data_IF_052198309111
#
_entry.id   IF_052198309111
#
_cell.length_a   1.000
_cell.length_b   1.000
_cell.length_c   1.000
_cell.angle_alpha   90.00
_cell.angle_beta   90.00
_cell.angle_gamma   90.00
#
_symmetry.space_group_name_H-M   'P 1'
#
loop_
_entity.id
_entity.type
_entity.pdbx_description
1 polymer ?
#
# COMPACT_ATOMS: atom_id res chain seq x y z
N UNK A 1 -36.73 6.03 3.14
CA UNK A 1 -35.76 6.21 3.56
C UNK A 1 -34.87 4.74 4.11
N UNK A 2 -35.84 4.64 4.44
CA UNK A 2 -34.98 2.65 5.21
C UNK A 2 -34.86 1.79 4.23
N UNK A 3 -35.96 1.66 3.49
CA UNK A 3 -35.96 0.68 1.88
C UNK A 3 -34.80 0.99 1.01
N UNK A 4 -34.60 2.15 0.71
CA UNK A 4 -33.46 2.77 0.06
C UNK A 4 -32.11 2.34 0.41
N UNK A 5 -32.34 2.65 1.90
CA UNK A 5 -30.72 2.24 2.22
C UNK A 5 -30.30 1.22 1.97
N UNK A 6 -31.40 0.52 3.12
CA UNK A 6 -31.24 -1.19 2.46
C UNK A 6 -31.63 -1.90 1.50
N UNK A 7 -31.78 -0.98 0.19
CA UNK A 7 -31.49 -1.50 -1.23
C UNK A 7 -30.04 -1.13 -1.51
N UNK A 8 -29.48 -0.28 -0.97
CA UNK A 8 -28.09 0.56 -1.59
C UNK A 8 -27.06 -0.77 -0.75
N UNK A 9 -27.27 -1.13 0.79
CA UNK A 9 -26.35 -2.01 1.25
C UNK A 9 -26.58 -3.58 0.61
N UNK A 10 -28.06 -3.93 0.17
CA UNK A 10 -28.21 -5.11 -0.46
C UNK A 10 -27.13 -5.18 -1.79
N UNK A 11 -27.62 -4.23 -2.43
CA UNK A 11 -26.59 -4.11 -3.58
C UNK A 11 -25.51 -3.99 -3.39
N UNK A 12 -24.51 -3.24 -2.63
CA UNK A 12 -23.18 -3.59 -2.45
C UNK A 12 -22.74 -4.57 -2.12
N UNK A 13 -23.25 -5.46 -0.99
CA UNK A 13 -22.85 -6.71 -0.31
C UNK A 13 -23.02 -7.77 -1.81
N UNK A 14 -24.18 -7.25 -2.68
CA UNK A 14 -24.16 -8.18 -3.69
C UNK A 14 -22.96 -8.19 -4.87
N UNK A 15 -22.58 -6.62 -5.18
CA UNK A 15 -21.27 -6.47 -5.67
C UNK A 15 -20.33 -7.16 -5.42
N UNK A 16 -20.12 -7.19 -4.30
CA UNK A 16 -18.68 -7.67 -3.74
C UNK A 16 -18.88 -9.61 -3.68
N UNK A 17 -20.14 -9.93 -3.39
CA UNK A 17 -19.84 -10.98 -3.58
C UNK A 17 -19.90 -11.89 -5.09
N UNK A 18 -20.36 -10.73 -5.73
CA UNK A 18 -20.28 -10.82 -7.49
C UNK A 18 -18.66 -11.20 -8.05
N UNK A 19 -18.03 -9.70 -7.26
CA UNK A 19 -16.32 -9.35 -7.74
C UNK A 19 -15.93 -10.96 -7.37
N UNK A 20 -16.01 -11.68 -6.08
CA UNK A 20 -15.49 -12.58 -5.65
C UNK A 20 -15.80 -13.64 -6.10
N UNK A 21 -16.61 -14.20 -6.53
CA UNK A 21 -17.73 -15.49 -7.36
C UNK A 21 -16.66 -15.01 -8.96
N UNK A 22 -16.99 -13.80 -9.41
CA UNK A 22 -16.52 -13.82 -10.69
C UNK A 22 -14.42 -14.51 -10.34
N UNK A 23 -14.07 -13.74 -9.32
CA UNK A 23 -12.47 -13.99 -9.50
C UNK A 23 -12.16 -15.22 -9.02
N UNK A 24 -13.30 -15.85 -8.02
CA UNK A 24 -12.73 -17.49 -7.42
C UNK A 24 -13.38 -18.41 -9.09
N UNK A 25 -14.25 -18.03 -9.73
CA UNK A 25 -14.59 -19.14 -10.49
C UNK A 25 -13.40 -18.94 -11.75
N UNK A 26 -13.28 -17.75 -12.28
CA UNK A 26 -12.06 -17.50 -13.26
C UNK A 26 -10.59 -19.03 -12.83
N UNK A 27 -10.54 -18.10 -11.78
CA UNK A 27 -9.50 -18.77 -10.99
C UNK A 27 -9.77 -20.20 -10.84
N UNK A 28 -10.51 -20.71 -11.05
CA UNK A 28 -10.61 -22.35 -10.95
C UNK A 28 -10.12 -22.88 -11.97
N UNK A 29 -10.87 -22.33 -13.05
CA UNK A 29 -10.45 -22.44 -14.63
C UNK A 29 -8.66 -22.33 -14.78
N UNK A 30 -8.30 -21.63 -14.18
CA UNK A 30 -6.76 -21.45 -14.27
C UNK A 30 -6.10 -22.36 -13.76
N UNK A 31 -6.41 -22.69 -12.92
CA UNK A 31 -5.73 -24.14 -11.91
C UNK A 31 -6.48 -25.20 -12.23
N UNK A 32 -6.93 -25.36 -13.08
CA UNK A 32 -7.17 -26.83 -13.39
C UNK A 32 -6.41 -27.32 -14.63
N UNK A 33 -5.18 -26.48 -15.10
CA UNK A 33 -4.35 -26.38 -15.88
C UNK A 33 -2.85 -25.77 -15.22
N UNK A 34 -2.95 -24.96 -14.40
CA UNK A 34 -1.99 -24.47 -13.94
C UNK A 34 -1.72 -25.19 -12.24
N UNK A 35 -0.52 -26.09 -12.15
CA UNK A 35 -0.70 -26.21 -10.41
C UNK A 35 -0.69 -25.63 -9.63
N UNK A 36 -1.17 -25.29 -8.76
CA UNK A 36 -1.25 -24.47 -7.35
C UNK A 36 0.16 -24.31 -6.66
N UNK A 37 0.75 -25.15 -6.80
CA UNK A 37 2.22 -25.29 -6.28
C UNK A 37 3.16 -24.76 -7.07
N UNK A 38 3.44 -25.09 -8.77
CA UNK A 38 4.37 -23.94 -9.75
C UNK A 38 3.60 -22.77 -9.38
N UNK A 39 2.66 -22.29 -9.84
CA UNK A 39 2.00 -20.98 -9.67
C UNK A 39 2.46 -20.06 -8.72
N UNK A 40 2.69 -20.98 -7.26
CA UNK A 40 3.49 -20.23 -6.04
C UNK A 40 5.11 -20.16 -5.89
N UNK A 41 6.03 -21.43 -6.51
CA UNK A 41 7.01 -21.90 -6.42
C UNK A 41 7.91 -21.59 -7.84
N UNK A 42 7.43 -21.48 -8.78
CA UNK A 42 8.14 -20.97 -10.01
C UNK A 42 8.36 -19.41 -9.93
N UNK A 43 9.85 -18.87 -10.46
CA UNK A 43 10.12 -17.53 -10.19
C UNK A 43 10.13 -17.06 -11.44
N UNK A 44 9.58 -16.93 -12.85
CA UNK A 44 9.25 -17.02 -13.89
C UNK A 44 8.00 -16.75 -14.09
N UNK A 45 7.34 -15.29 -14.44
CA UNK A 45 6.31 -15.40 -15.20
C UNK A 45 6.00 -14.90 -16.58
N UNK A 46 6.04 -15.38 -17.50
CA UNK A 46 5.65 -15.40 -19.00
C UNK A 46 4.61 -15.45 -20.19
N UNK A 47 3.47 -15.34 -19.20
CA UNK A 47 2.17 -15.52 -19.75
C UNK A 47 2.20 -15.70 -21.22
N UNK A 48 2.97 -14.27 -21.68
CA UNK A 48 2.64 -13.81 -22.70
C UNK A 48 3.45 -14.73 -23.92
N UNK A 49 4.51 -15.34 -23.73
CA UNK A 49 5.70 -15.81 -24.15
C UNK A 49 4.89 -17.50 -24.78
N UNK A 50 6.05 -17.57 -26.11
CA UNK A 50 5.68 -18.81 -26.92
C UNK A 50 5.90 -19.92 -25.39
N UNK A 51 6.33 -19.77 -24.70
CA UNK A 51 6.55 -20.90 -23.72
C UNK A 51 5.66 -20.07 -22.55
N UNK A 52 4.91 -20.33 -21.97
CA UNK A 52 3.85 -19.84 -20.93
C UNK A 52 4.20 -20.49 -20.00
N UNK A 53 5.12 -19.54 -18.63
CA UNK A 53 5.28 -19.80 -17.22
C UNK A 53 4.39 -18.70 -16.15
N UNK A 54 4.08 -19.36 -15.23
CA UNK A 54 2.80 -18.43 -14.62
C UNK A 54 3.02 -18.70 -13.07
N UNK A 55 4.39 -18.89 -13.15
CA UNK A 55 5.23 -18.19 -10.84
C UNK A 55 5.06 -16.82 -11.08
N UNK A 56 3.87 -16.57 -9.97
CA UNK A 56 3.75 -14.95 -9.59
C UNK A 56 4.73 -14.81 -9.10
N UNK A 57 5.82 -15.62 -8.53
CA UNK A 57 6.82 -14.83 -7.89
C UNK A 57 7.43 -13.75 -7.90
N UNK A 58 7.61 -13.38 -9.21
CA UNK A 58 8.44 -11.99 -9.45
C UNK A 58 7.28 -10.60 -9.49
N UNK A 59 6.48 -11.14 -9.83
CA UNK A 59 5.24 -10.16 -9.27
C UNK A 59 5.01 -9.75 -7.88
N UNK A 60 5.02 -10.81 -7.31
CA UNK A 60 5.02 -10.21 -5.58
C UNK A 60 6.02 -9.87 -4.85
N UNK A 61 7.27 -10.17 -5.63
CA UNK A 61 8.92 -9.59 -5.49
C UNK A 61 8.59 -8.04 -5.70
N UNK A 62 8.39 -8.08 -7.00
CA UNK A 62 8.10 -6.19 -7.68
C UNK A 62 6.92 -5.60 -6.77
N UNK A 63 5.86 -6.33 -6.04
CA UNK A 63 5.25 -5.07 -5.31
C UNK A 63 5.50 -5.32 -3.69
N UNK A 64 6.16 -6.18 -3.53
CA UNK A 64 6.54 -6.38 -2.15
C UNK A 64 7.78 -5.49 -1.91
N UNK A 65 8.55 -5.14 -2.72
CA UNK A 65 9.86 -3.97 -2.95
C UNK A 65 9.40 -2.83 -2.88
N UNK A 66 8.66 -2.68 -3.66
CA UNK A 66 7.88 -1.39 -3.92
C UNK A 66 6.99 -0.37 -3.02
N UNK A 67 6.24 -1.46 -1.84
CA UNK A 67 5.94 -1.47 -0.64
C UNK A 67 6.86 -1.18 0.53
N UNK A 68 7.71 -1.84 0.20
CA UNK A 68 8.94 -1.83 1.47
C UNK A 68 9.57 0.16 1.21
N UNK A 69 9.54 -0.11 0.57
CA UNK A 69 10.64 1.31 -0.06
C UNK A 69 9.60 2.46 0.28
N UNK A 70 8.26 2.29 -0.16
CA UNK A 70 7.08 3.45 0.45
C UNK A 70 6.97 3.60 1.72
N UNK A 71 6.43 2.04 2.44
CA UNK A 71 6.56 2.74 4.05
C UNK A 71 7.90 2.59 4.59
N UNK A 72 9.43 2.45 4.51
CA UNK A 72 10.46 3.44 4.80
C UNK A 72 10.58 4.08 4.56
N UNK A 73 9.75 5.45 3.76
CA UNK A 73 9.30 6.74 3.89
C UNK A 73 8.14 6.98 4.32
N UNK A 74 7.28 6.10 4.27
CA UNK A 74 5.71 6.98 4.83
C UNK A 74 5.72 7.08 6.16
N UNK A 75 6.26 5.95 6.82
CA UNK A 75 6.49 4.91 8.29
C UNK A 75 7.15 6.09 8.84
N UNK A 76 7.84 6.67 9.04
CA UNK A 76 8.86 7.84 10.13
C UNK A 76 8.13 9.15 9.46
N UNK A 77 7.83 9.87 8.11
CA UNK A 77 7.73 10.55 8.63
C UNK A 77 5.83 11.11 8.88
N UNK A 78 5.22 10.22 8.27
CA UNK A 78 3.69 10.04 8.94
C UNK A 78 3.49 10.05 10.16
N UNK A 79 4.59 9.24 10.72
CA UNK A 79 4.28 9.45 12.40
C UNK A 79 5.23 10.92 12.82
N UNK A 80 6.02 11.31 12.10
CA UNK A 80 6.45 13.03 13.06
C UNK A 80 5.15 14.08 12.55
N UNK A 81 4.87 13.62 11.69
CA UNK A 81 3.47 14.46 11.11
C UNK A 81 2.63 14.48 12.36
N UNK A 82 2.42 12.81 12.83
CA UNK A 82 1.25 12.88 13.52
C UNK A 82 1.44 13.16 15.00
N UNK A 83 2.62 12.55 15.60
CA UNK A 83 2.92 13.08 16.66
C UNK A 83 3.38 14.74 16.98
N UNK A 84 3.70 15.70 16.01
CA UNK A 84 3.51 16.71 15.95
C UNK A 84 2.01 17.67 15.80
N UNK A 85 1.00 16.51 14.99
CA UNK A 85 -0.13 17.46 15.05
C UNK A 85 -0.66 16.79 16.21
N UNK A 86 -0.96 15.57 17.06
CA UNK A 86 -1.42 15.36 17.91
C UNK A 86 -0.68 16.32 19.23
N UNK A 87 0.59 16.38 19.47
CA UNK A 87 1.12 17.02 20.39
C UNK A 87 1.57 17.98 20.53
N UNK A 88 1.93 18.72 19.45
CA UNK A 88 2.45 20.24 19.45
C UNK A 88 1.55 21.11 18.77
N UNK A 89 0.85 20.82 17.93
CA UNK A 89 0.56 21.59 16.57
C UNK A 89 -0.79 22.68 17.59
N UNK A 90 -0.97 23.82 17.41
CA UNK A 90 -2.17 24.79 17.98
C UNK A 90 -2.71 24.50 16.70
N UNK A 91 -4.64 25.02 17.37
CA UNK A 91 -5.83 24.21 16.54
C UNK A 91 -5.55 25.35 15.43
N UNK A 92 -5.32 26.23 14.78
CA UNK A 92 -4.97 27.07 13.45
C UNK A 92 -3.72 26.16 12.63
N UNK A 93 -3.16 25.64 13.08
CA UNK A 93 -2.11 25.30 12.30
C UNK A 93 -2.70 23.21 12.10
N UNK A 94 -3.27 22.86 12.69
CA UNK A 94 -3.85 21.89 12.35
C UNK A 94 -5.64 21.79 11.37
N UNK A 95 -6.27 23.06 11.50
CA UNK A 95 -6.99 23.41 10.27
C UNK A 95 -6.56 23.62 9.56
N UNK A 96 -5.55 24.22 8.92
CA UNK A 96 -4.88 24.06 7.73
C UNK A 96 -4.14 22.65 7.35
N UNK A 97 -3.20 22.41 8.13
CA UNK A 97 -3.17 20.95 7.63
C UNK A 97 -3.59 19.86 7.27
N UNK A 98 -4.72 19.40 8.54
CA UNK A 98 -5.58 18.41 8.00
C UNK A 98 -6.01 18.52 6.04
N UNK A 99 -7.24 19.56 6.05
CA UNK A 99 -7.32 19.44 4.65
C UNK A 99 -6.20 19.44 3.87
N UNK A 100 -4.67 19.67 3.69
CA UNK A 100 -4.08 19.94 3.22
C UNK A 100 -3.43 18.33 2.89
N UNK A 101 -3.54 18.21 4.01
CA UNK A 101 -2.97 16.41 3.70
C UNK A 101 -4.40 15.57 2.96
N UNK A 102 -5.40 16.13 3.22
CA UNK A 102 -6.79 14.88 2.20
C UNK A 102 -6.71 15.53 1.09
N UNK A 103 -6.31 16.92 0.63
CA UNK A 103 -5.91 17.20 -0.66
C UNK A 103 -4.81 16.71 -1.25
N UNK A 104 -3.74 16.67 -0.71
CA UNK A 104 -2.91 15.64 -1.57
C UNK A 104 -3.17 13.93 -2.03
N UNK A 105 -4.19 13.31 -0.73
CA UNK A 105 -4.85 12.47 -1.00
C UNK A 105 -5.74 12.20 -2.62
N UNK A 106 -6.47 13.62 -3.07
CA UNK A 106 -7.15 13.34 -3.97
C UNK A 106 -6.43 13.57 -5.23
N UNK A 107 -4.57 13.47 -5.15
CA UNK A 107 -4.58 13.67 -6.41
C UNK A 107 -4.41 12.78 -7.15
N UNK A 108 -4.39 12.44 -8.70
CA UNK A 108 -4.63 11.34 -9.42
C UNK A 108 -3.20 10.59 -9.72
N UNK A 109 -3.33 9.05 -9.25
CA UNK A 109 -2.21 8.33 -8.99
C UNK A 109 -1.31 8.48 -10.49
N UNK A 110 -1.94 8.51 -10.91
CA UNK A 110 -0.93 8.61 -12.53
C UNK A 110 0.10 9.69 -12.67
N UNK A 111 -0.97 10.89 -11.62
CA UNK A 111 0.11 11.92 -12.31
C UNK A 111 1.14 11.87 -11.03
N UNK A 112 1.73 11.35 -9.74
CA UNK A 112 2.59 10.67 -9.21
C UNK A 112 3.42 10.04 -9.77
N UNK A 113 2.80 8.74 -10.96
CA UNK A 113 3.65 7.84 -11.43
C UNK A 113 4.66 9.00 -12.46
N UNK A 114 3.79 9.74 -13.62
CA UNK A 114 4.87 10.66 -14.03
C UNK A 114 5.80 11.89 -13.80
N UNK A 115 5.09 11.91 -12.25
CA UNK A 115 6.35 12.72 -11.14
C UNK A 115 7.55 11.90 -11.03
N UNK A 116 6.78 10.41 -10.93
CA UNK A 116 8.28 9.46 -9.86
C UNK A 116 9.51 9.08 -11.17
N UNK A 117 8.63 9.24 -12.71
CA UNK A 117 9.54 9.03 -14.11
C UNK A 117 10.47 9.90 -14.41
N UNK A 118 9.35 11.21 -14.36
CA UNK A 118 10.38 12.63 -15.14
C UNK A 118 10.88 13.43 -14.04
N UNK A 119 11.22 13.49 -12.87
CA UNK A 119 11.19 14.27 -12.27
C UNK A 119 12.10 13.16 -11.06
N UNK A 120 11.37 12.35 -9.85
CA UNK A 120 12.25 12.07 -9.32
C UNK A 120 13.57 11.06 -9.61
N UNK A 121 13.43 10.21 -11.06
CA UNK A 121 14.16 9.12 -11.03
C UNK A 121 15.37 10.30 -12.11
N UNK A 122 15.38 11.25 -12.70
CA UNK A 122 16.31 11.98 -13.45
C UNK A 122 17.21 12.55 -11.76
N UNK A 123 16.37 13.00 -11.18
CA UNK A 123 17.30 13.52 -10.15
C UNK A 123 17.88 12.53 -8.79
N UNK A 124 17.43 11.31 -8.49
CA UNK A 124 18.26 9.48 -8.31
C UNK A 124 19.06 9.47 -8.65
N UNK A 125 18.78 9.59 -10.22
CA UNK A 125 19.85 9.07 -11.10
C UNK A 125 21.27 9.93 -11.17
N UNK A 126 20.78 11.41 -11.00
CA UNK A 126 22.04 12.44 -10.65
C UNK A 126 22.54 12.31 -9.11
N UNK A 127 21.85 11.69 -8.16
CA UNK A 127 22.35 12.00 -6.72
C UNK A 127 22.84 10.82 -6.30
N UNK A 128 22.87 9.43 -7.48
CA UNK A 128 23.35 7.91 -6.54
C UNK A 128 24.46 7.64 -7.59
N UNK A 129 25.02 8.28 -9.15
CA UNK A 129 26.00 8.12 -10.08
C UNK A 129 27.44 8.45 -9.30
N UNK A 130 27.23 9.57 -8.86
CA UNK A 130 29.27 9.88 -7.63
C UNK A 130 29.16 8.46 -6.84
N UNK A 131 27.96 7.88 -6.03
CA UNK A 131 27.79 6.84 -5.52
C UNK A 131 28.16 5.26 -6.32
N UNK A 132 28.22 4.87 -7.93
CA UNK A 132 28.71 4.27 -8.43
C UNK A 132 27.66 3.26 -9.03
N UNK A 133 26.03 3.84 -8.62
CA UNK A 133 24.66 3.34 -8.36
C UNK A 133 24.34 3.61 -9.82
N UNK A 134 24.28 2.73 -10.84
CA UNK A 134 23.39 3.14 -12.25
C UNK A 134 21.75 2.65 -11.75
N UNK A 135 21.23 3.93 -12.31
CA UNK A 135 19.73 3.72 -12.07
C UNK A 135 18.98 3.94 -13.37
N UNK A 136 18.41 3.23 -13.33
CA UNK A 136 17.42 2.78 -14.94
C UNK A 136 16.42 3.12 -14.49
N UNK A 137 15.68 3.70 -16.01
CA UNK A 137 14.25 4.71 -16.32
C UNK A 137 13.31 4.41 -15.59
N UNK A 138 13.27 3.21 -15.56
CA UNK A 138 11.94 2.33 -14.85
C UNK A 138 12.60 1.60 -13.43
N UNK A 139 12.04 2.03 -12.42
CA UNK A 139 12.78 1.65 -10.91
C UNK A 139 12.08 1.53 -9.81
N UNK A 140 11.98 0.58 -9.18
CA UNK A 140 11.04 0.57 -7.73
C UNK A 140 11.41 1.67 -6.82
N UNK A 141 12.64 2.43 -7.07
CA UNK A 141 12.92 2.67 -5.54
C UNK A 141 12.48 3.92 -5.30
N UNK A 142 12.34 4.50 -7.24
CA UNK A 142 11.61 5.67 -7.52
C UNK A 142 10.08 5.85 -7.42
N UNK A 143 9.67 4.65 -7.63
CA UNK A 143 8.19 4.68 -7.45
C UNK A 143 7.60 4.33 -6.10
N UNK A 144 8.81 3.75 -5.39
CA UNK A 144 8.59 3.24 -3.96
C UNK A 144 8.35 4.49 -2.96
N UNK A 145 9.57 5.57 -3.56
CA UNK A 145 9.67 6.75 -2.64
C UNK A 145 8.50 7.43 -2.83
N UNK A 146 7.79 7.47 -4.03
CA UNK A 146 6.44 8.42 -4.47
C UNK A 146 5.46 7.97 -3.77
N UNK A 147 5.32 6.72 -4.14
CA UNK A 147 4.30 5.90 -3.56
C UNK A 147 4.38 6.45 -1.43
N UNK A 148 5.38 6.71 -1.44
CA UNK A 148 5.48 6.44 -0.20
C UNK A 148 5.00 8.01 0.56
N UNK A 149 5.17 9.04 -0.40
CA UNK A 149 5.02 10.55 -0.60
C UNK A 149 3.45 10.59 -0.70
N UNK A 150 2.85 9.70 -1.25
CA UNK A 150 1.37 9.55 -1.08
C UNK A 150 0.76 8.83 -0.24
N UNK A 151 1.05 8.40 0.76
CA UNK A 151 1.32 7.46 1.77
C UNK A 151 1.15 7.91 3.22
N UNK A 152 1.82 8.94 3.40
CA UNK A 152 2.58 9.77 4.16
C UNK A 152 1.29 10.27 4.59
N UNK A 153 0.42 11.40 4.16
CA UNK A 153 -1.31 12.04 4.80
C UNK A 153 -1.97 10.73 5.44
N UNK A 154 -2.48 9.34 4.97
CA UNK A 154 -2.92 8.57 5.40
C UNK A 154 -2.56 7.81 6.47
N UNK A 155 -1.01 7.60 6.52
CA UNK A 155 -0.64 7.15 7.88
C UNK A 155 -0.27 8.40 9.03
N UNK A 156 -0.35 9.70 8.53
CA UNK A 156 -0.02 10.71 9.65
C UNK A 156 -1.38 11.22 10.04
N UNK A 157 -2.70 11.02 9.47
CA UNK A 157 -4.07 10.92 9.84
C UNK A 157 -4.68 10.43 10.80
N UNK A 158 -5.01 8.60 10.76
CA UNK A 158 -4.91 7.87 11.20
C UNK A 158 -3.99 7.80 12.30
N UNK A 159 -2.74 8.03 12.40
CA UNK A 159 -2.02 8.19 13.69
C UNK A 159 -2.02 9.31 14.68
N UNK A 160 -2.26 10.10 14.14
CA UNK A 160 -3.03 11.76 15.21
C UNK A 160 -4.07 11.16 15.66
N UNK A 161 -4.70 10.29 14.93
CA UNK A 161 -6.55 10.13 15.47
C UNK A 161 -6.08 8.90 16.94
N UNK A 162 -5.42 8.12 16.26
CA UNK A 162 -5.12 7.31 17.68
C UNK A 162 -4.61 7.82 18.76
N UNK A 163 -3.27 8.98 18.45
CA UNK A 163 -2.87 9.56 19.30
C UNK A 163 -4.06 10.78 20.40
N UNK A 164 -4.47 11.29 19.82
CA UNK A 164 -5.74 12.08 20.30
C UNK A 164 -6.93 10.75 21.17
N UNK A 165 -6.89 10.19 20.62
CA UNK A 165 -7.55 9.42 21.68
C UNK A 165 -6.99 8.56 22.74
N UNK A 166 -6.11 8.82 23.39
CA UNK A 166 -5.14 8.76 24.65
C UNK A 166 -6.11 9.56 25.25
N UNK A 167 -5.94 9.01 26.63
CA UNK A 167 -7.12 9.99 27.46
C UNK A 167 -6.16 11.19 28.26
N UNK A 168 -7.10 12.42 28.47
CA UNK A 168 -5.77 13.80 28.88
C UNK A 168 -5.27 13.50 30.40
N UNK A 169 -6.12 12.75 31.01
CA UNK A 169 -5.56 12.04 31.96
C UNK A 169 -4.02 11.92 32.02
N UNK A 170 -3.95 11.20 31.09
CA UNK A 170 -2.32 10.68 31.07
C UNK A 170 -1.43 11.81 30.75
N UNK A 171 -1.93 12.56 29.98
CA UNK A 171 -1.19 13.64 29.50
C UNK A 171 -0.82 14.41 30.90
N UNK A 172 -1.85 14.48 31.85
CA UNK A 172 -2.08 15.36 32.98
C UNK A 172 -1.04 15.01 33.60
N UNK A 173 -0.85 13.64 33.99
CA UNK A 173 -0.09 12.79 34.73
C UNK A 173 1.46 12.98 34.84
N UNK A 174 1.91 12.75 33.40
CA UNK A 174 2.98 12.67 32.84
C UNK A 174 3.71 14.25 33.04
N UNK A 175 2.60 15.66 32.55
CA UNK A 175 2.80 16.74 32.95
C UNK A 175 3.18 17.09 34.53
N UNK A 176 2.67 16.35 35.75
CA UNK A 176 2.75 16.74 36.99
C UNK A 176 3.75 16.17 37.58
N UNK A 177 4.29 15.40 36.76
CA UNK A 177 6.06 14.36 36.86
C UNK A 177 6.67 15.38 36.63
N UNK A 178 6.63 16.65 36.02
CA UNK A 178 7.95 17.35 35.26
C UNK A 178 8.19 16.95 34.36
N UNK A 179 7.42 15.99 33.36
CA UNK A 179 7.91 15.92 32.19
C UNK A 179 7.60 16.87 31.21
N UNK A 180 8.62 16.70 30.26
CA UNK A 180 8.39 18.08 28.97
C UNK A 180 7.20 17.62 28.19
N UNK A 181 6.26 18.17 27.19
CA UNK A 181 6.11 17.83 25.80
C UNK A 181 6.36 16.85 25.28
N UNK A 182 7.58 17.11 24.65
CA UNK A 182 8.46 15.45 23.73
C UNK A 182 8.52 14.86 24.88
N UNK A 183 9.25 14.69 26.52
CA UNK A 183 9.19 13.47 26.84
C UNK A 183 7.40 12.33 27.12
N UNK A 184 6.52 13.46 27.04
CA UNK A 184 4.96 12.64 26.84
C UNK A 184 4.59 12.29 25.95
N UNK A 185 4.74 13.15 24.61
CA UNK A 185 4.52 12.66 23.68
C UNK A 185 5.38 10.68 23.16
N UNK A 186 6.73 11.36 23.23
CA UNK A 186 7.34 9.84 23.12
C UNK A 186 7.61 8.31 24.23
N UNK A 187 7.00 9.27 25.41
CA UNK A 187 7.44 8.08 26.92
C UNK A 187 5.94 7.76 27.14
N UNK A 188 4.39 8.54 27.16
CA UNK A 188 3.42 8.27 27.23
C UNK A 188 2.03 7.99 26.13
N UNK A 189 2.16 8.98 25.10
CA UNK A 189 1.12 9.15 24.10
C UNK A 189 1.10 8.48 22.93
N UNK A 190 2.64 8.38 22.40
CA UNK A 190 2.87 7.11 21.52
C UNK A 190 3.12 5.67 22.07
N UNK A 191 3.57 5.62 23.03
CA UNK A 191 3.23 4.09 23.53
C UNK A 191 1.87 3.76 23.69
N UNK A 192 0.57 4.64 24.03
CA UNK A 192 -0.17 4.52 24.62
C UNK A 192 -1.43 3.95 23.25
N UNK A 193 -1.08 4.55 21.97
CA UNK A 193 -1.21 4.82 21.18
C UNK A 193 -0.97 3.79 20.00
N UNK A 194 -0.05 2.88 20.26
CA UNK A 194 0.59 1.84 19.58
C UNK A 194 -0.14 0.68 18.61
N UNK A 195 -1.80 0.82 19.26
CA UNK A 195 -2.60 -0.14 18.74
C UNK A 195 -2.96 0.73 17.37
N UNK A 196 -3.49 1.53 17.72
CA UNK A 196 -3.97 2.47 16.43
C UNK A 196 -2.82 2.92 15.71
N UNK A 197 -1.68 3.57 15.73
CA UNK A 197 -0.22 3.59 14.87
C UNK A 197 -0.16 2.65 14.13
N UNK A 198 -0.33 1.19 14.56
CA UNK A 198 0.02 -0.03 13.92
C UNK A 198 -1.21 -0.17 12.81
N UNK A 199 -2.52 -0.16 13.47
CA UNK A 199 -3.82 -0.05 12.78
C UNK A 199 -3.39 1.03 11.27
N UNK A 200 -2.68 1.90 11.53
CA UNK A 200 -2.82 3.21 10.31
C UNK A 200 -1.44 2.95 9.59
N UNK A 201 -0.55 1.82 9.88
CA UNK A 201 0.87 1.78 9.07
C UNK A 201 0.62 0.64 8.46
N UNK A 202 -0.49 -0.83 9.08
CA UNK A 202 -0.76 -1.89 8.08
C UNK A 202 -1.94 -1.28 7.29
N UNK A 203 -2.77 -0.34 7.60
CA UNK A 203 -3.89 0.38 6.42
C UNK A 203 -3.16 1.07 5.20
N UNK A 204 -2.22 1.72 5.63
CA UNK A 204 -1.24 2.45 4.58
C UNK A 204 0.02 1.24 3.89
N UNK A 205 -0.25 0.26 4.29
CA UNK A 205 0.53 -0.77 3.63
C UNK A 205 -0.48 -1.72 2.64
N UNK A 206 -1.71 -2.23 3.01
CA UNK A 206 -2.89 -2.30 2.23
C UNK A 206 -3.38 -1.64 1.28
N UNK A 207 -2.73 -0.01 1.03
CA UNK A 207 -2.88 0.94 0.38
C UNK A 207 -1.65 0.86 -0.69
N UNK A 208 -0.31 0.82 -0.42
CA UNK A 208 0.98 0.20 -0.68
C UNK A 208 0.69 -1.09 -1.73
N UNK A 209 0.20 -2.01 -1.34
CA UNK A 209 0.09 -3.47 -2.09
C UNK A 209 -0.67 -3.11 -3.38
N UNK A 210 -2.13 -2.11 -2.77
CA UNK A 210 -2.77 -1.72 -4.24
C UNK A 210 -2.56 -0.66 -5.04
N UNK A 211 -1.38 -0.55 -4.77
CA UNK A 211 -0.96 0.58 -5.84
C UNK A 211 -0.90 0.74 -7.17
N UNK A 212 -1.03 0.78 -8.01
CA UNK A 212 -1.51 0.45 -9.67
C UNK A 212 -0.93 1.29 -10.74
N UNK A 213 -1.28 2.45 -10.21
CA UNK A 213 -0.66 4.00 -11.77
C UNK A 213 0.66 4.18 -11.62
N UNK A 214 1.40 4.22 -10.13
CA UNK A 214 2.53 4.99 -9.71
C UNK A 214 3.64 3.78 -10.16
N UNK A 215 3.42 2.65 -10.02
CA UNK A 215 4.50 1.40 -10.22
C UNK A 215 4.12 0.97 -11.64
N UNK A 216 3.57 0.95 -12.19
CA UNK A 216 3.02 0.78 -13.66
C UNK A 216 3.91 1.81 -14.75
N UNK A 217 3.69 3.00 -14.37
CA UNK A 217 4.25 4.35 -14.93
C UNK A 217 5.72 4.08 -14.48
N UNK A 218 6.56 3.98 -13.40
CA UNK A 218 7.48 4.47 -13.34
C UNK A 218 8.29 3.15 -12.46
N UNK A 219 7.71 2.46 -11.84
CA UNK A 219 8.29 0.93 -11.41
C UNK A 219 8.99 0.21 -12.91
N UNK A 220 8.10 0.04 -13.83
CA UNK A 220 7.81 -1.12 -14.93
C UNK A 220 7.06 -2.00 -15.37
N UNK A 221 6.81 -3.00 -16.40
CA UNK A 221 6.26 -3.64 -16.83
C UNK A 221 6.59 -5.14 -17.34
N UNK A 222 8.00 -4.89 -16.67
CA UNK A 222 8.76 -6.54 -17.68
C UNK A 222 8.36 -6.86 -15.82
N UNK A 223 7.78 -8.40 -16.01
CA UNK A 223 7.95 -9.30 -14.83
C UNK A 223 9.38 -9.62 -14.60
N UNK A 224 10.05 -9.38 -13.73
CA UNK A 224 11.47 -9.98 -13.34
C UNK A 224 11.63 -10.14 -11.61
N UNK A 225 12.67 -10.84 -11.30
CA UNK A 225 12.84 -11.18 -10.04
C UNK A 225 13.31 -10.13 -9.23
N UNK A 226 12.76 -9.39 -8.45
CA UNK A 226 13.34 -8.30 -8.04
C UNK A 226 13.93 -8.18 -6.46
N UNK A 227 15.40 -8.19 -6.67
CA UNK A 227 16.28 -8.57 -4.80
C UNK A 227 16.70 -6.91 -5.15
N UNK A 228 16.93 -5.87 -5.55
CA UNK A 228 16.91 -4.46 -4.96
C UNK A 228 16.11 -3.49 -5.59
N UNK A 229 15.82 -2.33 -4.51
CA UNK A 229 15.05 -1.64 -5.09
C UNK A 229 15.33 -1.36 -6.81
N UNK A 230 16.77 -0.36 -7.08
CA UNK A 230 17.12 0.16 -8.39
C UNK A 230 16.97 -0.56 -9.51
N UNK A 231 16.12 -2.13 -8.88
CA UNK A 231 15.54 -2.74 -10.38
C UNK A 231 14.39 -1.84 -10.75
N UNK A 232 13.66 -2.30 -12.27
CA UNK A 232 12.53 -2.19 -12.42
C UNK A 232 11.58 -3.29 -11.96
N UNK A 233 9.92 -3.57 -12.03
CA UNK A 233 9.85 -4.84 -12.07
C UNK A 233 8.28 -4.42 -11.84
N UNK A 234 8.08 -5.83 -12.75
CA UNK A 234 6.32 -5.23 -12.90
C UNK A 234 5.34 -6.21 -11.40
N UNK A 235 4.86 -5.40 -10.58
CA UNK A 235 3.51 -5.69 -9.60
C UNK A 235 2.57 -6.84 -9.96
N UNK A 236 2.09 -6.83 -9.09
CA UNK A 236 0.54 -7.62 -8.97
C UNK A 236 -0.53 -7.07 -10.06
N UNK A 237 -0.66 -5.54 -9.60
CA UNK A 237 -1.35 -4.77 -10.01
C UNK A 237 -1.53 -4.13 -11.59
N UNK A 238 0.01 -3.70 -11.65
CA UNK A 238 0.36 -3.28 -12.83
C UNK A 238 0.18 -4.19 -13.70
N UNK A 239 0.78 -5.40 -13.35
CA UNK A 239 0.05 -6.38 -14.64
C UNK A 239 -1.21 -6.89 -15.23
N UNK A 240 -1.88 -6.56 -13.66
CA UNK A 240 -3.46 -6.91 -13.62
C UNK A 240 -3.67 -5.48 -14.64
N UNK A 241 -3.55 -4.54 -14.39
CA UNK A 241 -3.85 -3.36 -15.41
C UNK A 241 -4.02 -2.97 -16.90
N UNK A 242 -2.38 -3.57 -16.97
CA UNK A 242 -1.94 -3.72 -18.66
C UNK A 242 -2.71 -4.48 -19.29
N UNK A 243 -3.41 -5.72 -18.51
CA UNK A 243 -3.69 -6.93 -19.18
C UNK A 243 -4.97 -6.64 -19.30
N UNK A 244 -5.84 -5.65 -18.72
CA UNK A 244 -6.90 -5.42 -18.78
C UNK A 244 -7.34 -4.26 -19.73
N UNK A 245 -5.96 -3.88 -20.28
CA UNK A 245 -6.23 -2.84 -21.51
C UNK A 245 -6.83 -3.63 -23.09
N UNK A 246 -7.09 -5.31 -23.06
CA UNK A 246 -8.01 -5.86 -23.99
C UNK A 246 -7.42 -6.17 -25.11
N UNK A 247 -5.87 -6.76 -24.76
CA UNK A 247 -5.22 -7.38 -25.66
C UNK A 247 -5.09 -8.96 -25.81
N UNK A 248 -5.95 -9.31 -24.75
CA UNK A 248 -5.96 -10.98 -24.65
C UNK A 248 -7.69 -11.27 -25.43
N UNK A 249 -7.32 -12.15 -25.82
CA UNK A 249 -9.04 -13.20 -26.41
C UNK A 249 -9.51 -13.42 -25.13
N UNK A 250 -10.83 -13.74 -24.88
CA UNK A 250 -11.57 -14.10 -23.83
C UNK A 250 -11.64 -15.26 -23.85
N UNK A 251 -11.52 -15.79 -22.47
CA UNK A 251 -11.72 -17.98 -22.42
C UNK A 251 -10.00 -18.18 -22.77
N UNK A 252 -8.81 -17.98 -22.60
CA UNK A 252 -7.45 -18.00 -23.24
C UNK A 252 -7.01 -18.45 -21.63
N UNK A 253 -6.02 -18.93 -21.56
CA UNK A 253 -5.26 -19.39 -20.29
C UNK A 253 -4.61 -18.16 -19.73
N UNK A 254 -4.03 -17.25 -20.72
CA UNK A 254 -3.27 -16.04 -20.78
C UNK A 254 -4.38 -15.26 -19.79
N UNK A 255 -6.18 -15.05 -20.02
CA UNK A 255 -6.95 -14.13 -20.03
C UNK A 255 -7.15 -14.55 -18.20
N UNK A 256 -7.17 -15.98 -18.12
CA UNK A 256 -7.86 -16.68 -17.03
C UNK A 256 -6.41 -16.05 -15.85
N UNK A 257 -5.00 -15.88 -16.14
CA UNK A 257 -3.88 -15.46 -15.35
C UNK A 257 -4.15 -14.34 -14.34
N UNK A 258 -4.68 -13.19 -15.36
CA UNK A 258 -5.10 -12.13 -14.74
C UNK A 258 -5.78 -12.27 -12.98
N UNK A 259 -7.11 -13.12 -13.41
CA UNK A 259 -7.43 -13.48 -11.98
C UNK A 259 -7.01 -14.20 -10.99
N UNK A 260 -6.25 -15.36 -11.81
CA UNK A 260 -5.15 -16.02 -10.54
C UNK A 260 -4.50 -14.81 -9.30
N UNK A 261 -3.68 -13.94 -10.41
CA UNK A 261 -2.43 -13.03 -10.00
C UNK A 261 -4.26 -12.01 -9.04
N UNK A 262 -5.04 -11.58 -9.28
CA UNK A 262 -6.14 -11.02 -8.47
C UNK A 262 -6.46 -11.56 -7.59
N UNK A 263 -6.54 -12.91 -7.28
CA UNK A 263 -6.56 -13.65 -6.11
C UNK A 263 -5.63 -13.98 -5.45
N UNK A 264 -4.62 -13.94 -6.17
CA UNK A 264 -3.77 -13.99 -5.16
C UNK A 264 -3.43 -12.43 -4.21
N UNK A 265 -3.43 -11.74 -4.81
CA UNK A 265 -3.53 -9.76 -4.43
C UNK A 265 -4.67 -10.22 -3.33
N UNK A 266 -6.06 -10.18 -3.59
CA UNK A 266 -7.10 -10.67 -2.77
C UNK A 266 -6.84 -11.11 -1.18
N UNK A 267 -6.33 -12.36 -1.60
CA UNK A 267 -5.58 -13.20 -0.41
C UNK A 267 -4.52 -12.50 0.43
N UNK A 268 -3.57 -12.03 -0.54
CA UNK A 268 -2.62 -11.27 0.39
C UNK A 268 -2.98 -10.14 0.82
N UNK A 269 -3.75 -9.42 0.40
CA UNK A 269 -4.79 -7.90 1.50
C UNK A 269 -5.51 -8.47 2.02
N UNK A 270 -6.69 -9.54 2.57
CA UNK A 270 -7.43 -10.13 3.24
C UNK A 270 -6.12 -10.64 4.67
N UNK A 271 -5.31 -11.39 4.17
CA UNK A 271 -4.38 -11.45 5.09
C UNK A 271 -3.89 -10.80 6.08
N UNK A 272 -3.43 -8.94 5.80
CA UNK A 272 -2.95 -8.16 6.00
C UNK A 272 -3.94 -7.43 7.11
N UNK A 273 -5.27 -7.42 6.49
CA UNK A 273 -5.98 -6.99 7.31
C UNK A 273 -6.91 -8.09 8.39
N UNK A 274 -6.61 -8.80 8.12
CA UNK A 274 -6.79 -10.01 9.08
C UNK A 274 -5.94 -9.62 10.10
N UNK A 275 -4.30 -9.56 9.92
CA UNK A 275 -3.19 -9.66 10.76
C UNK A 275 -3.58 -8.10 11.98
N UNK A 276 -4.06 -6.95 10.72
CA UNK A 276 -4.32 -5.44 11.49
C UNK A 276 -5.43 -5.75 12.38
N UNK A 277 -6.36 -6.55 12.07
CA UNK A 277 -7.71 -6.33 12.64
C UNK A 277 -7.39 -7.03 13.93
N UNK A 278 -6.03 -8.73 13.80
CA UNK A 278 -5.55 -9.18 15.04
C UNK A 278 -4.89 -8.22 16.31
N UNK A 279 -4.00 -7.45 15.78
CA UNK A 279 -3.02 -7.08 16.34
C UNK A 279 -4.23 -5.96 16.79
N UNK A 280 -4.66 -5.04 16.22
CA UNK A 280 -5.77 -3.84 17.16
C UNK A 280 -6.40 -4.74 18.38
N UNK A 281 -6.56 -5.87 18.10
CA UNK A 281 -7.81 -6.18 19.20
C UNK A 281 -7.22 -7.13 20.63
N UNK A 282 -5.79 -7.13 20.32
CA UNK A 282 -4.55 -7.65 21.14
C UNK A 282 -4.22 -6.47 22.09
N UNK A 283 -4.05 -5.47 21.62
CA UNK A 283 -3.35 -4.26 21.83
C UNK A 283 -3.96 -2.87 22.59
N UNK A 284 -5.59 -3.35 22.70
CA UNK A 284 -6.70 -2.24 23.01
C UNK A 284 -6.56 -2.77 24.70
N UNK A 285 -5.85 -2.32 25.16
CA UNK A 285 -5.74 -1.74 26.52
C UNK A 285 -7.02 -1.36 26.53
N UNK A 286 -8.08 -2.00 27.57
CA UNK A 286 -9.25 -0.97 28.42
C UNK A 286 -8.41 -0.04 29.25
N UNK A 287 -8.58 1.05 28.85
CA UNK A 287 -8.21 2.16 29.62
C UNK A 287 -10.11 3.03 29.98
#
# INVERSE_FOLDING_TARGET
MEGSLFLAAAAAIAVVLGIVYVVASESTKFFSHVSVIEFLTSTTWTPLFDNPQYGIAPLLTGTFMSTIVALAVAVPLGLLVAIYLSEFAGSRTRETIKPTLELLAAVPTVVYGYFALLFVTPVLQTWLRPFGIELPSFNLLSAGIVMGLMIIPYIASLSEDAMRAVPRAMREGSYAMGATRLETSFRVVVPAAVSGVVGAVILGMSRAIGETMIVMVAGGTQPQMVTTPTQGGATVTAFIAQVALGDLPFGTLEYNSIFAAGLALLVLTLMFNFVAFWLQRRYREAY
#
